data_IF_339244576306
#
_entry.id   IF_339244576306
#
_cell.length_a   1.000
_cell.length_b   1.000
_cell.length_c   1.000
_cell.angle_alpha   90.00
_cell.angle_beta   90.00
_cell.angle_gamma   90.00
#
_symmetry.space_group_name_H-M   'P 1'
#
loop_
_entity.id
_entity.type
_entity.pdbx_description
1 polymer ?
#
# COMPACT_ATOMS: atom_id res chain seq x y z
N UNK A 1 -30.77 31.77 -17.62
CA UNK A 1 -29.39 32.79 -16.73
C UNK A 1 -29.52 32.48 -15.94
N UNK A 2 -28.20 32.16 -15.20
CA UNK A 2 -26.68 31.64 -15.78
C UNK A 2 -25.67 32.08 -14.44
N UNK A 3 -25.09 30.65 -13.89
CA UNK A 3 -23.61 30.29 -13.53
C UNK A 3 -23.24 31.39 -12.21
N UNK A 4 -22.76 30.65 -11.42
CA UNK A 4 -21.14 30.79 -10.29
C UNK A 4 -21.78 31.76 -8.80
N UNK A 5 -21.15 31.51 -8.34
CA UNK A 5 -20.01 30.65 -7.78
C UNK A 5 -20.02 29.95 -6.52
N UNK A 6 -19.05 28.87 -6.45
CA UNK A 6 -18.79 28.21 -5.31
C UNK A 6 -17.10 28.21 -4.95
N UNK A 7 -16.86 28.96 -3.84
CA UNK A 7 -15.14 28.99 -3.07
C UNK A 7 -15.37 29.35 -1.98
N UNK A 8 -15.17 28.96 -0.91
CA UNK A 8 -14.34 29.01 0.39
C UNK A 8 -14.67 28.15 1.29
N UNK A 9 -13.86 27.35 1.80
CA UNK A 9 -13.62 27.02 3.06
C UNK A 9 -12.49 26.04 3.44
N UNK A 10 -11.12 26.81 3.26
CA UNK A 10 -10.27 26.03 3.97
C UNK A 10 -9.47 27.13 5.22
N UNK A 11 -9.98 27.58 6.58
CA UNK A 11 -8.66 27.51 7.63
C UNK A 11 -9.00 27.30 8.86
N UNK A 12 -8.22 26.96 9.56
CA UNK A 12 -7.79 27.07 10.69
C UNK A 12 -8.73 26.11 11.74
N UNK A 13 -7.96 25.07 12.57
CA UNK A 13 -7.23 25.47 13.80
C UNK A 13 -6.04 24.31 14.33
N UNK A 14 -5.34 24.78 15.51
CA UNK A 14 -4.46 24.36 16.02
C UNK A 14 -4.30 23.56 16.94
N UNK A 15 -3.34 22.47 17.31
CA UNK A 15 -2.98 21.68 18.70
C UNK A 15 -3.50 21.62 20.13
N UNK A 16 -2.71 20.81 20.64
CA UNK A 16 -2.33 19.85 21.76
C UNK A 16 -3.60 19.08 22.39
N UNK A 17 -3.75 18.24 23.02
CA UNK A 17 -2.81 17.21 24.17
C UNK A 17 -2.42 15.71 24.06
N UNK A 18 -1.99 14.89 24.45
CA UNK A 18 -1.37 14.02 24.10
C UNK A 18 -1.51 13.08 25.86
N UNK A 19 -2.27 12.11 25.80
CA UNK A 19 -1.38 11.00 26.55
C UNK A 19 -2.46 9.53 26.65
N UNK A 20 -1.97 8.29 26.25
CA UNK A 20 -2.13 7.32 27.34
C UNK A 20 -3.81 6.25 27.23
N UNK A 21 -3.46 4.86 26.76
CA UNK A 21 -4.48 4.38 26.50
C UNK A 21 -5.02 3.70 28.13
N UNK A 22 -6.36 3.57 28.57
CA UNK A 22 -6.61 2.22 29.00
C UNK A 22 -8.33 2.29 28.93
N UNK A 23 -8.47 0.49 29.24
CA UNK A 23 -9.87 -0.05 29.40
C UNK A 23 -10.40 1.31 29.25
N UNK A 24 -12.01 1.41 28.80
CA UNK A 24 -13.07 1.88 28.79
C UNK A 24 -13.55 2.93 28.45
N UNK A 25 -14.60 3.13 27.57
CA UNK A 25 -15.70 4.01 27.06
C UNK A 25 -15.35 5.31 28.20
N UNK A 26 -14.73 6.41 27.10
CA UNK A 26 -14.84 7.84 27.50
C UNK A 26 -13.68 8.70 26.99
N UNK A 27 -13.74 9.73 26.04
CA UNK A 27 -13.20 10.44 26.21
C UNK A 27 -13.89 11.70 25.19
N UNK A 28 -13.72 13.30 26.11
CA UNK A 28 -14.60 14.27 26.61
C UNK A 28 -15.33 15.15 25.53
N UNK A 29 -16.55 15.45 25.02
CA UNK A 29 -17.53 16.73 25.07
C UNK A 29 -16.95 18.19 23.95
N UNK A 30 -17.32 17.97 23.13
CA UNK A 30 -17.68 19.36 22.57
C UNK A 30 -19.36 19.46 22.59
N UNK A 31 -19.93 20.55 23.07
CA UNK A 31 -21.37 20.72 23.25
C UNK A 31 -22.33 20.75 21.78
N UNK A 32 -22.07 21.14 21.19
CA UNK A 32 -22.64 21.63 20.05
C UNK A 32 -22.86 20.18 18.48
N UNK A 33 -21.67 19.35 18.63
CA UNK A 33 -22.21 18.08 17.16
C UNK A 33 -22.88 16.74 18.44
N UNK A 34 -24.20 16.25 17.47
CA UNK A 34 -24.59 15.03 18.01
C UNK A 34 -23.75 14.25 17.36
N UNK A 35 -22.99 13.39 18.29
CA UNK A 35 -22.06 12.28 18.23
C UNK A 35 -23.07 11.23 17.84
N UNK A 36 -23.04 10.85 16.22
CA UNK A 36 -23.43 9.66 15.55
C UNK A 36 -22.76 8.66 15.94
N UNK A 37 -22.90 7.52 16.67
CA UNK A 37 -21.75 6.36 17.06
C UNK A 37 -22.33 5.62 15.56
N UNK A 38 -21.68 5.92 14.70
CA UNK A 38 -21.84 4.77 13.34
C UNK A 38 -20.99 3.73 13.68
N UNK A 39 -21.93 2.42 14.35
CA UNK A 39 -20.51 1.19 14.54
C UNK A 39 -21.12 0.94 13.32
N UNK A 40 -19.56 0.66 12.37
CA UNK A 40 -20.18 0.51 10.84
C UNK A 40 -20.27 -1.33 11.28
N UNK A 41 -21.39 -1.66 10.88
CA UNK A 41 -21.38 -3.20 10.95
C UNK A 41 -20.71 -3.84 10.56
N UNK A 42 -20.16 -3.17 8.77
CA UNK A 42 -19.27 -4.09 7.81
C UNK A 42 -17.81 -3.00 8.04
N UNK A 43 -16.82 -3.01 8.32
CA UNK A 43 -15.22 -2.94 8.77
C UNK A 43 -14.45 -3.99 7.93
N UNK A 44 -13.42 -3.67 7.78
CA UNK A 44 -12.47 -4.87 6.92
C UNK A 44 -10.70 -4.15 8.11
N UNK A 45 -10.38 -5.09 8.25
CA UNK A 45 -8.84 -4.89 8.48
C UNK A 45 -7.86 -4.72 7.71
N UNK A 46 -7.42 -4.34 6.91
CA UNK A 46 -6.98 -4.61 5.49
C UNK A 46 -4.98 -4.59 6.16
N UNK A 47 -4.54 -5.72 5.50
CA UNK A 47 -2.60 -5.22 6.08
C UNK A 47 -2.29 -5.80 4.65
N UNK A 48 -1.39 -4.63 4.26
CA UNK A 48 -0.28 -5.07 3.09
C UNK A 48 1.41 -5.33 3.84
N UNK A 49 1.56 -6.03 3.55
CA UNK A 49 2.98 -6.18 4.26
C UNK A 49 4.10 -7.30 3.50
N UNK A 50 5.17 -6.13 3.09
CA UNK A 50 6.69 -7.10 2.14
C UNK A 50 6.82 -7.85 3.34
N UNK A 51 7.21 -9.21 3.33
CA UNK A 51 7.56 -10.10 4.69
C UNK A 51 9.15 -10.50 4.44
N UNK A 52 9.98 -10.25 3.22
CA UNK A 52 11.00 -10.19 3.42
C UNK A 52 11.64 -11.59 2.80
N UNK A 53 11.37 -12.03 1.35
CA UNK A 53 11.89 -13.39 0.93
C UNK A 53 13.16 -13.95 1.91
N UNK A 54 13.10 -15.66 2.09
CA UNK A 54 14.20 -15.94 2.84
C UNK A 54 14.95 -15.91 1.43
N UNK A 55 15.13 -16.41 0.69
CA UNK A 55 15.88 -16.84 -0.33
C UNK A 55 16.37 -14.81 -0.71
N UNK A 56 15.39 -14.51 -0.94
CA UNK A 56 16.02 -12.35 -1.00
C UNK A 56 17.00 -12.08 0.61
N UNK A 57 16.51 -12.52 1.21
CA UNK A 57 17.29 -11.84 2.61
C UNK A 57 19.18 -12.56 2.33
N UNK A 58 18.98 -14.11 1.68
CA UNK A 58 20.01 -14.74 1.46
C UNK A 58 20.93 -14.18 0.14
N UNK A 59 20.48 -13.60 -0.47
CA UNK A 59 21.11 -13.25 -1.73
C UNK A 59 21.96 -11.73 -1.69
N UNK A 60 20.85 -11.38 -1.07
CA UNK A 60 21.07 -9.54 -0.23
C UNK A 60 22.09 -9.68 0.56
N UNK A 61 22.77 -10.38 1.55
CA UNK A 61 23.22 -10.07 2.86
C UNK A 61 23.87 -8.80 2.89
N UNK A 62 24.47 -8.22 2.15
CA UNK A 62 25.10 -6.63 1.60
C UNK A 62 23.65 -5.36 2.28
N UNK A 63 22.90 -6.12 2.47
CA UNK A 63 21.83 -5.00 3.16
C UNK A 63 21.92 -5.21 4.50
N UNK A 64 21.95 -6.24 5.11
CA UNK A 64 22.13 -6.51 6.52
C UNK A 64 22.70 -7.03 7.20
N UNK A 65 24.18 -6.51 7.12
CA UNK A 65 25.16 -6.34 7.46
C UNK A 65 24.93 -5.97 9.17
N UNK A 66 24.60 -5.05 9.53
CA UNK A 66 24.29 -4.72 10.71
C UNK A 66 23.19 -5.19 11.67
N UNK A 67 22.18 -6.15 10.73
CA UNK A 67 21.30 -7.02 11.47
C UNK A 67 21.95 -8.23 12.01
N UNK A 68 21.44 -8.55 13.17
CA UNK A 68 21.97 -9.92 13.66
C UNK A 68 21.28 -10.85 13.21
N UNK A 69 22.56 -11.98 12.83
CA UNK A 69 21.62 -13.15 11.53
C UNK A 69 20.63 -14.00 12.27
N UNK A 70 20.55 -14.10 13.62
CA UNK A 70 19.52 -14.68 14.29
C UNK A 70 18.26 -13.33 13.90
N UNK A 71 17.96 -12.77 13.54
CA UNK A 71 16.88 -12.10 13.43
C UNK A 71 16.69 -12.42 11.75
N UNK A 72 17.36 -12.62 11.19
CA UNK A 72 17.28 -13.13 9.55
C UNK A 72 16.36 -14.63 9.56
N UNK A 73 16.80 -15.30 10.45
CA UNK A 73 16.10 -17.16 10.47
C UNK A 73 14.58 -16.97 10.45
N UNK A 74 13.98 -17.83 9.58
CA UNK A 74 12.88 -17.86 9.00
C UNK A 74 11.56 -18.30 9.91
N UNK A 75 11.95 -19.36 10.59
CA UNK A 75 11.20 -19.73 11.87
C UNK A 75 11.09 -18.72 12.83
N UNK A 76 11.71 -17.46 13.12
CA UNK A 76 12.19 -16.60 14.27
C UNK A 76 11.18 -15.55 13.33
N UNK A 77 11.13 -15.15 11.90
CA UNK A 77 10.60 -13.93 11.23
C UNK A 77 8.96 -14.61 11.36
N UNK A 78 8.54 -15.57 10.78
CA UNK A 78 6.95 -16.20 10.57
C UNK A 78 6.74 -16.15 12.04
N UNK A 79 7.05 -16.13 13.19
CA UNK A 79 6.36 -16.09 14.46
C UNK A 79 6.11 -14.70 14.77
N UNK A 80 7.16 -13.72 14.51
CA UNK A 80 6.77 -12.46 14.38
C UNK A 80 5.93 -12.01 13.55
N UNK A 81 5.71 -12.29 12.44
CA UNK A 81 5.08 -11.95 11.50
C UNK A 81 3.18 -12.18 11.76
N UNK A 82 3.20 -13.68 12.05
CA UNK A 82 1.27 -14.15 12.78
C UNK A 82 1.48 -13.53 13.89
N UNK A 83 2.78 -13.00 15.20
CA UNK A 83 2.35 -12.10 15.97
C UNK A 83 1.17 -11.00 15.57
N UNK A 84 2.44 -9.93 14.63
CA UNK A 84 1.58 -8.76 14.57
C UNK A 84 0.51 -8.94 13.90
N UNK A 85 0.11 -10.04 12.69
CA UNK A 85 -1.14 -9.93 12.26
C UNK A 85 -2.47 -10.52 13.46
N UNK A 86 -2.01 -10.93 14.56
CA UNK A 86 -2.49 -11.02 15.79
C UNK A 86 -3.26 -9.96 16.11
N UNK A 87 -2.36 -9.26 16.47
CA UNK A 87 -2.14 -7.76 17.24
C UNK A 87 -3.10 -6.82 15.94
N UNK A 88 -3.02 -6.83 15.07
CA UNK A 88 -4.04 -5.93 14.19
C UNK A 88 -5.32 -6.19 13.96
N UNK A 89 -5.31 -7.67 14.48
CA UNK A 89 -7.31 -8.13 14.18
C UNK A 89 -7.42 -8.41 12.77
N UNK A 90 -5.99 -8.80 11.88
CA UNK A 90 -6.22 -8.58 10.64
C UNK A 90 -7.29 -9.32 9.98
N UNK A 91 -8.18 -8.98 8.97
CA UNK A 91 -9.14 -9.42 8.09
C UNK A 91 -8.54 -10.30 6.73
N UNK A 92 -7.93 -9.10 5.87
CA UNK A 92 -7.62 -9.69 4.84
C UNK A 92 -6.08 -8.83 4.34
N UNK A 93 -5.07 -10.10 4.31
CA UNK A 93 -3.73 -9.92 4.42
C UNK A 93 -2.57 -10.01 2.92
N UNK A 94 -2.48 -8.95 2.70
CA UNK A 94 -1.74 -9.10 0.91
C UNK A 94 -0.17 -9.18 1.03
N UNK A 95 0.75 -10.15 1.40
CA UNK A 95 1.77 -10.20 1.25
C UNK A 95 2.52 -9.93 0.21
N UNK A 96 3.78 -9.58 -0.19
CA UNK A 96 4.63 -10.14 -1.01
C UNK A 96 6.24 -10.24 -1.08
N UNK A 97 6.62 -10.77 -1.43
CA UNK A 97 7.90 -11.80 -0.91
C UNK A 97 7.38 -13.06 -0.59
N UNK A 98 6.96 -13.34 -0.99
CA UNK A 98 6.71 -14.78 -0.16
C UNK A 98 7.15 -16.27 -0.85
N UNK A 99 8.08 -17.05 0.06
CA UNK A 99 9.21 -17.97 -0.97
C UNK A 99 8.53 -19.27 -0.28
N UNK A 100 7.75 -18.61 0.87
CA UNK A 100 7.77 -20.20 2.05
C UNK A 100 6.18 -19.63 1.92
N UNK A 101 5.06 -20.10 1.38
CA UNK A 101 3.65 -20.10 1.13
C UNK A 101 3.11 -21.36 2.18
N UNK A 102 3.43 -22.41 1.75
CA UNK A 102 2.66 -23.63 2.67
C UNK A 102 2.96 -23.62 4.05
N UNK A 103 4.05 -22.91 4.19
CA UNK A 103 4.96 -22.52 6.01
C UNK A 103 4.13 -21.48 6.36
N UNK A 104 3.56 -20.69 5.40
CA UNK A 104 2.65 -19.56 6.30
C UNK A 104 1.27 -19.85 6.35
N UNK A 105 0.72 -20.27 4.86
CA UNK A 105 -0.78 -21.30 4.99
C UNK A 105 -1.05 -21.84 6.52
N UNK A 106 -0.32 -22.78 6.67
CA UNK A 106 -0.01 -23.62 7.47
C UNK A 106 -0.17 -23.06 9.25
N UNK A 107 0.33 -22.08 9.03
CA UNK A 107 0.68 -20.95 10.30
C UNK A 107 -0.95 -20.23 10.55
N UNK A 108 -1.02 -19.67 9.22
CA UNK A 108 -2.13 -18.64 9.11
C UNK A 108 -3.81 -19.30 9.19
N UNK A 109 -3.72 -20.53 8.64
CA UNK A 109 -4.78 -21.60 8.95
C UNK A 109 -5.45 -21.63 10.80
N UNK A 110 -4.39 -21.85 11.24
CA UNK A 110 -4.34 -22.08 12.69
C UNK A 110 -5.35 -20.85 13.58
N UNK A 111 -5.28 -19.89 12.41
CA UNK A 111 -6.09 -18.35 13.04
C UNK A 111 -7.08 -18.08 12.30
N UNK A 112 -7.16 -18.90 11.38
CA UNK A 112 -8.76 -19.41 10.43
C UNK A 112 -8.68 -18.33 9.07
N UNK A 113 -7.45 -17.96 8.87
CA UNK A 113 -7.16 -17.74 7.65
C UNK A 113 -7.01 -18.83 6.01
N UNK A 114 -7.79 -18.31 5.36
CA UNK A 114 -7.66 -19.17 3.89
C UNK A 114 -6.84 -17.79 3.18
N UNK A 115 -6.17 -18.48 2.04
CA UNK A 115 -5.57 -17.87 0.99
C UNK A 115 -4.98 -18.49 -0.08
N UNK A 116 -4.67 -17.64 -0.74
CA UNK A 116 -4.20 -17.65 -2.50
C UNK A 116 -2.79 -17.14 -2.70
N UNK A 117 -1.84 -18.15 -3.46
CA UNK A 117 -0.89 -17.78 -3.62
C UNK A 117 -0.46 -17.39 -5.38
N UNK A 118 0.36 -16.74 -6.09
CA UNK A 118 0.96 -16.67 -7.05
C UNK A 118 2.58 -16.07 -7.00
N UNK A 119 3.50 -17.27 -7.44
CA UNK A 119 4.64 -16.73 -7.88
C UNK A 119 5.29 -16.09 -8.67
N UNK A 120 6.04 -15.35 -8.92
CA UNK A 120 6.71 -14.58 -10.16
C UNK A 120 7.28 -15.56 -10.91
N UNK A 121 6.81 -15.12 -12.17
CA UNK A 121 7.31 -15.78 -13.52
C UNK A 121 9.17 -15.73 -13.26
N UNK A 122 9.82 -17.16 -14.01
CA UNK A 122 10.67 -17.07 -14.58
C UNK A 122 11.64 -18.00 -13.18
N UNK A 123 13.16 -17.68 -12.83
CA UNK A 123 13.53 -18.15 -12.28
C UNK A 123 13.23 -18.04 -10.22
N UNK A 124 12.58 -16.92 -9.82
CA UNK A 124 12.18 -16.51 -8.70
C UNK A 124 11.12 -17.48 -8.01
N UNK A 125 12.08 -17.43 -6.75
CA UNK A 125 11.30 -18.51 -6.11
C UNK A 125 9.83 -17.58 -5.02
N UNK A 126 9.75 -16.35 -4.92
CA UNK A 126 9.11 -15.46 -4.20
C UNK A 126 8.01 -15.04 -5.38
N UNK A 127 6.80 -14.71 -4.08
CA UNK A 127 5.55 -13.92 -5.41
C UNK A 127 4.60 -13.38 -4.55
N UNK A 128 3.74 -13.19 -4.83
CA UNK A 128 2.27 -12.23 -3.66
C UNK A 128 1.66 -13.30 -3.16
N UNK A 129 1.15 -12.91 -2.08
CA UNK A 129 -0.06 -13.91 -1.55
C UNK A 129 -1.20 -13.18 -0.61
N UNK A 130 -2.28 -13.78 -1.19
CA UNK A 130 -3.91 -12.85 -0.70
C UNK A 130 -4.26 -13.91 0.73
N UNK A 131 -4.58 -13.81 1.82
CA UNK A 131 -4.95 -14.28 2.86
C UNK A 131 -6.17 -13.34 3.18
N UNK A 132 -7.29 -14.40 3.51
CA UNK A 132 -8.62 -13.66 4.60
C UNK A 132 -8.81 -14.46 5.30
N UNK A 133 -9.96 -13.64 6.34
CA UNK A 133 -10.77 -14.73 7.39
C UNK A 133 -11.66 -15.68 6.73
N UNK A 134 -11.97 -16.75 6.75
CA UNK A 134 -12.58 -17.87 6.32
C UNK A 134 -14.34 -17.67 6.47
N UNK A 135 -14.23 -17.39 8.03
CA UNK A 135 -15.10 -16.95 8.70
C UNK A 135 -16.29 -16.00 8.12
N UNK A 136 -15.15 -15.04 7.69
CA UNK A 136 -15.92 -13.59 7.62
C UNK A 136 -16.13 -13.40 5.73
N UNK A 137 -15.39 -14.44 4.89
CA UNK A 137 -14.78 -14.16 3.65
C UNK A 137 -14.83 -15.10 2.71
N UNK A 138 -15.93 -15.28 1.32
CA UNK A 138 -15.65 -16.16 1.03
C UNK A 138 -14.97 -15.95 -0.59
N UNK A 139 -14.08 -16.52 -1.21
CA UNK A 139 -13.51 -15.97 -2.13
C UNK A 139 -14.64 -16.47 -3.35
N UNK A 140 -14.85 -15.75 -4.17
CA UNK A 140 -15.60 -15.34 -5.32
C UNK A 140 -14.80 -15.61 -6.60
N UNK A 141 -14.18 -14.88 -6.71
CA UNK A 141 -13.04 -14.88 -8.30
C UNK A 141 -11.60 -14.78 -7.59
N UNK A 142 -10.65 -15.14 -8.04
CA UNK A 142 -9.60 -14.70 -8.59
C UNK A 142 -8.78 -14.75 -9.87
N UNK A 143 -7.90 -13.59 -9.87
CA UNK A 143 -7.59 -13.57 -11.01
C UNK A 143 -5.99 -13.05 -10.53
N UNK A 144 -4.73 -13.38 -12.06
CA UNK A 144 -3.50 -12.82 -11.49
C UNK A 144 -2.98 -12.10 -12.84
N UNK A 145 -2.43 -11.32 -12.86
CA UNK A 145 -1.42 -10.51 -14.01
C UNK A 145 0.29 -11.36 -13.87
N UNK A 146 0.01 -11.93 -14.81
CA UNK A 146 1.53 -12.18 -15.30
C UNK A 146 2.53 -11.09 -16.57
N UNK A 147 3.26 -10.02 -15.78
CA UNK A 147 3.78 -8.97 -16.38
C UNK A 147 4.78 -9.31 -17.73
N UNK A 148 5.20 -10.52 -17.37
CA UNK A 148 5.90 -11.32 -18.50
C UNK A 148 5.36 -11.35 -19.60
N UNK A 149 4.09 -11.46 -19.61
CA UNK A 149 3.04 -11.65 -21.28
C UNK A 149 3.20 -10.02 -21.81
N UNK A 150 3.40 -9.21 -21.16
CA UNK A 150 3.62 -7.98 -21.61
C UNK A 150 4.91 -7.19 -22.12
N UNK A 151 5.84 -8.18 -21.83
CA UNK A 151 7.60 -7.65 -21.55
C UNK A 151 7.78 -6.90 -20.57
N UNK A 152 6.80 -6.57 -19.83
CA UNK A 152 7.22 -5.91 -18.01
C UNK A 152 7.68 -6.90 -16.99
N UNK A 153 8.54 -7.66 -17.51
CA UNK A 153 9.41 -8.52 -16.46
C UNK A 153 8.68 -9.92 -15.33
N UNK A 154 9.24 -10.29 -15.11
CA UNK A 154 8.65 -11.22 -14.06
C UNK A 154 7.54 -11.36 -13.33
N UNK A 155 7.71 -10.14 -12.63
CA UNK A 155 6.99 -9.26 -11.48
C UNK A 155 5.40 -10.04 -11.87
N UNK A 156 4.69 -10.16 -10.72
CA UNK A 156 3.09 -10.32 -10.64
C UNK A 156 2.28 -9.74 -10.20
N UNK A 157 0.88 -9.70 -10.35
CA UNK A 157 -0.28 -9.00 -9.55
C UNK A 157 -1.55 -10.28 -9.03
N UNK A 158 -2.03 -10.52 -8.23
CA UNK A 158 -3.41 -10.95 -7.43
C UNK A 158 -4.65 -10.17 -7.82
N UNK A 159 -5.80 -10.37 -8.17
CA UNK A 159 -6.73 -9.82 -8.18
C UNK A 159 -7.95 -11.00 -7.59
N UNK A 160 -8.60 -10.54 -6.26
CA UNK A 160 -9.56 -11.88 -5.57
C UNK A 160 -10.68 -10.83 -5.34
N UNK A 161 -12.20 -11.39 -5.82
CA UNK A 161 -13.26 -10.68 -5.53
C UNK A 161 -13.62 -11.14 -4.06
N UNK A 162 -13.67 -10.69 -3.13
CA UNK A 162 -14.25 -11.69 -1.50
C UNK A 162 -15.48 -11.25 -1.63
N UNK A 163 -16.29 -12.18 -1.16
CA UNK A 163 -18.07 -11.61 -0.60
C UNK A 163 -17.56 -11.68 0.89
N UNK A 164 -18.36 -10.63 1.82
CA UNK A 164 -18.66 -10.75 3.04
C UNK A 164 -19.72 -11.53 3.05
N UNK A 165 -19.39 -12.34 4.83
CA UNK A 165 -20.17 -13.10 4.95
C UNK A 165 -21.43 -12.04 5.66
N UNK A 166 -22.01 -11.98 5.63
CA UNK A 166 -23.08 -11.21 6.65
C UNK A 166 -23.09 -11.54 7.98
N UNK A 167 -23.03 -10.62 8.86
CA UNK A 167 -23.27 -11.10 10.65
C UNK A 167 -24.48 -11.55 10.55
N UNK A 168 -25.29 -12.61 10.41
CA UNK A 168 -26.58 -12.99 11.31
C UNK A 168 -27.16 -12.06 12.39
N UNK A 169 -27.68 -11.05 12.50
CA UNK A 169 -28.07 -10.73 13.11
C UNK A 169 -29.79 -11.08 13.38
N UNK A 170 -29.62 -12.24 14.13
CA UNK A 170 -31.22 -12.88 14.39
C UNK A 170 -32.24 -11.88 14.95
N UNK A 171 -33.66 -12.11 13.97
CA UNK A 171 -34.29 -11.41 14.53
C UNK A 171 -34.84 -9.58 13.52
N UNK A 172 -35.48 -10.50 12.60
CA UNK A 172 -36.79 -9.62 11.73
C UNK A 172 -36.79 -10.41 10.70
N UNK A 173 -38.04 -10.90 10.40
CA UNK A 173 -38.45 -11.18 8.69
C UNK A 173 -39.15 -10.41 7.99
N UNK A 174 -38.40 -10.06 7.32
CA UNK A 174 -38.98 -9.20 6.20
C UNK A 174 -37.75 -8.24 5.39
N UNK A 175 -37.50 -8.22 4.10
CA UNK A 175 -38.65 -8.75 2.73
C UNK A 175 -37.46 -8.40 1.79
N UNK A 176 -37.94 -9.63 0.60
CA UNK A 176 -37.39 -9.00 -1.03
C UNK A 176 -36.54 -7.95 -1.73
N UNK A 177 -35.31 -7.56 -1.37
CA UNK A 177 -34.56 -6.84 -2.77
C UNK A 177 -33.15 -7.70 -2.61
N UNK A 178 -33.72 -8.87 -2.91
CA UNK A 178 -31.71 -9.45 -2.91
C UNK A 178 -30.80 -9.42 -3.86
N UNK A 179 -30.94 -8.69 -5.18
CA UNK A 179 -30.06 -8.19 -5.85
C UNK A 179 -29.11 -7.59 -5.50
N UNK A 180 -29.83 -6.00 -5.11
CA UNK A 180 -28.28 -5.02 -4.70
C UNK A 180 -27.94 -5.08 -3.37
N UNK A 181 -28.53 -5.85 -2.59
CA UNK A 181 -27.98 -6.25 -0.83
C UNK A 181 -26.62 -6.72 -1.77
N UNK A 182 -26.29 -7.83 -2.47
CA UNK A 182 -25.70 -9.41 -2.57
C UNK A 182 -24.69 -8.39 -3.25
N UNK A 183 -24.45 -6.70 -3.77
CA UNK A 183 -23.58 -6.57 -4.22
C UNK A 183 -22.56 -5.70 -3.58
N UNK A 184 -23.59 -5.05 -2.45
CA UNK A 184 -22.90 -4.44 -1.77
C UNK A 184 -21.91 -4.96 -0.51
N UNK A 185 -21.58 -6.18 -0.51
CA UNK A 185 -20.99 -7.29 0.36
C UNK A 185 -19.64 -7.78 -0.65
N UNK A 186 -19.73 -7.31 -2.20
CA UNK A 186 -18.08 -7.72 -2.93
C UNK A 186 -17.49 -6.82 -1.83
N UNK A 187 -15.46 -7.27 -2.21
CA UNK A 187 -15.07 -6.16 -2.15
C UNK A 187 -13.76 -6.96 -3.62
N UNK A 188 -13.19 -6.23 -4.52
CA UNK A 188 -12.11 -6.37 -5.12
C UNK A 188 -10.66 -6.46 -4.61
N UNK A 189 -9.72 -6.92 -3.86
CA UNK A 189 -8.66 -6.92 -3.09
C UNK A 189 -7.41 -7.29 -4.20
N UNK A 190 -6.92 -5.86 -4.74
CA UNK A 190 -5.56 -6.63 -5.12
C UNK A 190 -4.28 -6.54 -4.67
N UNK A 191 -3.21 -6.78 -4.71
CA UNK A 191 -1.80 -7.07 -4.25
C UNK A 191 -1.11 -7.14 -5.76
N UNK A 192 -0.13 -6.50 -5.55
CA UNK A 192 1.33 -6.14 -6.05
C UNK A 192 2.70 -6.23 -5.71
N UNK A 193 3.52 -6.60 -6.30
CA UNK A 193 5.32 -5.81 -6.00
C UNK A 193 5.93 -5.36 -7.26
N UNK A 194 6.12 -4.23 -7.51
CA UNK A 194 6.24 -3.76 -8.61
C UNK A 194 7.91 -3.90 -8.97
N UNK A 195 8.28 -4.11 -9.51
CA UNK A 195 10.14 -4.17 -10.03
C UNK A 195 10.73 -3.35 -8.98
N UNK A 196 11.49 -3.52 -8.73
CA UNK A 196 12.78 -3.13 -7.75
C UNK A 196 13.40 -1.63 -8.73
N UNK A 197 13.87 -2.01 -9.66
CA UNK A 197 14.97 -1.47 -10.35
C UNK A 197 14.57 0.25 -10.80
N UNK A 198 15.68 1.14 -9.98
CA UNK A 198 14.79 2.44 -9.96
C UNK A 198 15.23 2.97 -11.35
N UNK A 199 15.91 2.26 -12.10
CA UNK A 199 15.72 3.42 -13.41
C UNK A 199 14.92 2.81 -14.13
N UNK A 200 14.25 1.91 -14.20
CA UNK A 200 12.96 1.22 -15.23
C UNK A 200 11.88 1.99 -14.89
N UNK A 201 11.00 2.91 -14.90
CA UNK A 201 10.47 3.67 -14.59
C UNK A 201 9.08 3.44 -15.48
N UNK A 202 9.13 3.29 -17.03
CA UNK A 202 8.98 2.06 -17.52
C UNK A 202 8.12 0.86 -17.50
N UNK A 203 9.13 0.42 -17.03
CA UNK A 203 8.46 -0.81 -17.01
C UNK A 203 7.24 -1.08 -15.25
N UNK A 204 7.96 -0.68 -14.57
CA UNK A 204 7.26 0.17 -12.98
C UNK A 204 5.69 0.98 -13.23
N UNK A 205 5.71 1.56 -14.60
CA UNK A 205 4.67 2.56 -14.94
C UNK A 205 3.79 1.28 -15.54
N UNK A 206 3.91 0.57 -16.26
CA UNK A 206 3.64 -0.17 -17.46
C UNK A 206 2.71 -1.36 -16.33
N UNK A 207 3.71 -1.66 -15.50
CA UNK A 207 3.22 -2.67 -14.47
C UNK A 207 1.83 -1.88 -13.49
N UNK A 208 2.22 -1.14 -12.88
CA UNK A 208 1.02 -0.41 -12.31
C UNK A 208 -0.59 -0.06 -13.38
N UNK A 209 -0.16 0.58 -14.34
CA UNK A 209 -1.17 0.64 -15.38
C UNK A 209 -1.82 -0.69 -15.58
N UNK A 210 -1.65 -1.91 -16.17
CA UNK A 210 -2.21 -2.63 -16.30
C UNK A 210 -2.68 -3.01 -15.44
N UNK A 211 -2.57 -3.53 -14.03
CA UNK A 211 -3.26 -3.72 -12.76
C UNK A 211 -4.62 -2.54 -12.48
N UNK A 212 -4.31 -1.24 -12.63
CA UNK A 212 -5.47 -0.59 -12.61
C UNK A 212 -6.47 -0.76 -13.96
N UNK A 213 -5.86 -1.06 -14.85
CA UNK A 213 -6.93 -1.40 -15.96
C UNK A 213 -7.32 -2.36 -15.40
N UNK A 214 -6.99 -4.13 -15.25
CA UNK A 214 -7.80 -4.79 -14.70
C UNK A 214 -8.27 -5.18 -13.38
N UNK A 215 -8.24 -4.07 -12.89
CA UNK A 215 -9.08 -3.80 -11.19
C UNK A 215 -10.32 -3.12 -11.88
N UNK A 216 -10.28 -2.25 -12.72
CA UNK A 216 -10.95 -1.30 -13.22
C UNK A 216 -12.27 -2.46 -14.10
N UNK A 217 -11.66 -3.12 -15.09
CA UNK A 217 -12.65 -4.09 -15.57
C UNK A 217 -13.11 -5.17 -14.89
N UNK A 218 -13.13 -5.27 -13.80
CA UNK A 218 -13.16 -6.47 -12.45
C UNK A 218 -14.14 -5.84 -11.63
N UNK A 219 -14.27 -4.88 -11.53
CA UNK A 219 -14.97 -3.74 -10.56
C UNK A 219 -16.25 -3.76 -11.58
N UNK A 220 -15.99 -3.41 -12.42
CA UNK A 220 -17.22 -3.14 -13.18
C UNK A 220 -18.11 -4.53 -13.82
N UNK A 221 -17.74 -5.30 -13.67
CA UNK A 221 -18.16 -6.64 -14.33
C UNK A 221 -18.71 -7.42 -12.95
N UNK A 222 -17.97 -7.24 -12.33
CA UNK A 222 -18.83 -7.55 -10.47
C UNK A 222 -19.68 -6.57 -10.34
N UNK A 223 -20.44 -5.74 -10.60
CA UNK A 223 -21.32 -4.56 -10.33
C UNK A 223 -20.77 -3.09 -9.48
N UNK A 224 -19.52 -2.70 -10.13
CA UNK A 224 -18.80 -1.42 -9.83
C UNK A 224 -18.43 -1.36 -8.25
N UNK A 225 -18.06 -2.64 -7.85
CA UNK A 225 -17.72 -3.42 -6.26
C UNK A 225 -16.51 -1.97 -6.26
N UNK A 226 -16.35 -1.65 -4.92
CA UNK A 226 -15.38 -1.60 -4.29
C UNK A 226 -13.87 -1.94 -4.53
N UNK A 227 -12.72 -1.02 -4.46
CA UNK A 227 -11.04 -2.20 -4.80
C UNK A 227 -10.59 -1.08 -3.57
N UNK A 228 -9.61 -2.48 -2.79
CA UNK A 228 -8.50 -1.99 -2.64
C UNK A 228 -7.24 -2.45 -2.71
N UNK A 229 -5.97 -1.84 -2.82
CA UNK A 229 -4.63 -2.04 -3.54
C UNK A 229 -3.79 -2.22 -2.56
N UNK A 230 -3.18 -3.36 -2.10
CA UNK A 230 -1.98 -3.33 -1.08
C UNK A 230 -0.50 -3.72 -2.77
N UNK A 231 0.20 -3.08 -1.69
CA UNK A 231 1.25 -3.56 -2.46
C UNK A 231 2.78 -2.66 -1.78
N UNK A 232 4.07 -3.33 -2.46
CA UNK A 232 5.24 -2.71 -2.39
C UNK A 232 5.36 -2.35 -4.15
N UNK A 233 4.92 -0.74 -4.08
CA UNK A 233 5.43 0.06 -5.08
C UNK A 233 6.59 0.44 -5.72
N UNK A 234 7.52 0.12 -5.29
CA UNK A 234 8.94 0.37 -5.34
C UNK A 234 8.91 2.08 -5.79
N UNK A 235 7.91 2.65 -5.29
CA UNK A 235 8.01 4.36 -5.80
C UNK A 235 7.72 5.00 -4.37
N UNK A 236 8.39 6.22 -4.40
CA UNK A 236 8.37 7.07 -3.33
C UNK A 236 7.30 8.31 -3.33
N UNK A 237 6.35 8.48 -2.40
CA UNK A 237 5.40 9.39 -1.63
C UNK A 237 5.21 10.59 -3.33
N UNK A 238 6.80 11.73 -3.38
CA UNK A 238 6.62 12.10 -3.89
C UNK A 238 6.49 12.31 -5.26
N UNK A 239 6.66 10.80 -5.99
CA UNK A 239 6.70 10.09 -7.43
C UNK A 239 6.31 10.60 -8.35
N UNK A 240 6.04 10.38 -9.37
CA UNK A 240 4.89 10.80 -10.72
C UNK A 240 4.20 9.57 -10.76
N UNK A 241 5.12 8.53 -10.09
CA UNK A 241 4.33 7.46 -10.22
C UNK A 241 2.95 7.29 -9.15
N UNK A 242 3.48 7.67 -7.65
CA UNK A 242 2.54 7.89 -6.80
C UNK A 242 1.49 9.29 -7.77
N UNK A 243 1.68 10.45 -8.11
CA UNK A 243 0.48 11.04 -8.28
C UNK A 243 -0.57 10.72 -9.37
N UNK A 244 0.25 9.57 -10.73
CA UNK A 244 -1.01 8.75 -11.53
C UNK A 244 -1.80 8.02 -10.88
N UNK A 245 -1.20 7.57 -9.72
CA UNK A 245 -2.58 6.89 -8.90
C UNK A 245 -3.46 7.70 -7.89
N UNK A 246 -3.43 9.01 -7.60
CA UNK A 246 -3.80 9.49 -7.05
C UNK A 246 -4.92 11.00 -7.64
N UNK A 247 -4.14 11.30 -8.80
CA UNK A 247 -4.62 12.09 -10.10
C UNK A 247 -5.37 11.45 -11.09
N UNK A 248 -5.30 9.80 -11.46
CA UNK A 248 -6.03 9.41 -12.22
C UNK A 248 -5.63 9.72 -13.71
N UNK A 249 -4.53 10.55 -13.58
CA UNK A 249 -3.72 11.08 -14.77
C UNK A 249 -2.18 11.51 -14.77
N UNK A 250 -1.58 11.29 -15.88
CA UNK A 250 0.03 11.80 -15.73
C UNK A 250 0.49 11.81 -17.15
N UNK A 251 1.29 13.40 -17.41
CA UNK A 251 1.70 13.74 -18.30
C UNK A 251 3.33 12.59 -18.47
N UNK A 252 3.67 11.82 -18.66
CA UNK A 252 4.74 11.33 -18.92
C UNK A 252 6.09 12.01 -19.15
N UNK A 253 5.92 13.08 -20.47
CA UNK A 253 6.82 13.68 -20.47
C UNK A 253 7.52 14.87 -20.13
N UNK A 254 6.84 15.11 -18.91
CA UNK A 254 7.19 16.00 -17.40
C UNK A 254 8.44 15.29 -16.84
N UNK A 255 8.94 14.12 -17.12
CA UNK A 255 9.30 13.31 -16.28
C UNK A 255 10.67 12.48 -16.86
N UNK A 256 11.81 12.47 -16.50
CA UNK A 256 12.67 11.33 -16.57
C UNK A 256 12.27 10.36 -16.25
N UNK A 257 12.41 9.09 -17.58
CA UNK A 257 11.95 7.95 -16.69
C UNK A 257 12.43 7.17 -16.27
N UNK A 258 13.60 7.09 -15.66
CA UNK A 258 14.48 6.75 -14.55
C UNK A 258 14.31 7.34 -12.86
N UNK A 259 13.65 8.27 -12.99
CA UNK A 259 12.85 9.04 -11.75
C UNK A 259 11.74 8.98 -11.58
N UNK A 260 11.13 8.54 -11.83
CA UNK A 260 9.20 8.36 -12.18
C UNK A 260 9.09 7.76 -10.75
N UNK A 261 9.86 7.02 -10.23
CA UNK A 261 9.42 6.36 -9.15
C UNK A 261 10.38 7.12 -7.43
N UNK A 262 11.13 8.36 -8.34
CA UNK A 262 11.32 9.12 -6.97
C UNK A 262 12.51 8.47 -5.69
N UNK A 263 12.72 7.06 -6.54
CA UNK A 263 14.05 6.25 -5.61
C UNK A 263 15.17 6.65 -5.95
N UNK A 264 15.88 7.28 -6.71
CA UNK A 264 17.43 7.56 -7.16
C UNK A 264 17.82 8.71 -6.36
N UNK A 265 16.51 9.85 -6.24
CA UNK A 265 16.97 11.04 -5.36
C UNK A 265 17.26 10.93 -3.70
N UNK A 266 17.12 9.71 -3.09
CA UNK A 266 16.64 8.95 -1.92
C UNK A 266 17.57 8.05 -1.86
N UNK A 267 18.33 7.42 -2.68
CA UNK A 267 19.37 6.76 -2.87
C UNK A 267 20.87 7.53 -2.59
N UNK A 268 20.72 8.98 -3.51
CA UNK A 268 21.75 9.75 -3.41
C UNK A 268 21.56 10.43 -2.02
N UNK A 269 20.67 10.91 -1.49
CA UNK A 269 21.05 11.61 0.09
C UNK A 269 21.64 11.08 0.93
N UNK A 270 20.85 9.92 0.65
CA UNK A 270 22.04 8.95 1.79
C UNK A 270 23.20 8.37 1.69
N UNK A 271 24.10 8.77 0.94
CA UNK A 271 25.03 8.79 0.66
C UNK A 271 25.75 10.33 1.22
N UNK A 272 25.18 10.82 1.06
CA UNK A 272 25.41 12.07 2.31
C UNK A 272 25.61 12.26 3.28
N UNK A 273 24.85 11.41 4.25
CA UNK A 273 24.76 11.50 5.81
C UNK A 273 26.01 10.41 6.45
N UNK A 274 27.20 10.34 5.51
CA UNK A 274 28.25 10.14 6.33
C UNK A 274 29.06 10.87 6.66
N UNK A 275 28.45 11.75 6.43
CA UNK A 275 29.88 13.59 6.48
C UNK A 275 28.99 14.71 6.30
N UNK A 276 28.10 15.03 7.50
CA UNK A 276 28.15 16.63 7.92
C UNK A 276 27.75 17.07 8.86
N UNK A 277 28.54 17.41 9.97
CA UNK A 277 27.78 18.42 11.08
C UNK A 277 27.01 19.37 10.76
N UNK A 278 26.44 19.60 11.59
CA UNK A 278 25.31 20.80 11.77
C UNK A 278 25.67 22.09 10.90
N UNK A 279 25.38 23.03 10.09
CA UNK A 279 24.56 24.07 10.26
C UNK A 279 23.98 24.83 8.65
N UNK A 280 22.60 25.39 8.99
CA UNK A 280 22.47 26.44 8.28
C UNK A 280 21.69 25.84 7.04
N UNK A 281 20.28 25.74 7.33
CA UNK A 281 19.27 25.40 6.29
C UNK A 281 18.85 27.12 5.38
N UNK A 282 19.64 26.88 4.01
CA UNK A 282 18.78 27.85 3.08
C UNK A 282 18.40 27.35 1.75
N UNK A 283 17.25 26.58 1.81
CA UNK A 283 16.99 26.03 0.48
C UNK A 283 16.53 27.40 -0.72
N UNK A 284 18.01 27.64 -1.59
CA UNK A 284 17.40 28.03 -2.57
C UNK A 284 17.46 27.24 -3.81
N UNK A 285 15.87 27.64 -4.01
CA UNK A 285 15.70 27.24 -5.28
C UNK A 285 16.21 27.05 -6.49
N UNK A 286 16.65 26.50 -7.06
CA UNK A 286 17.57 26.66 -8.62
C UNK A 286 16.05 26.22 -9.84
N UNK A 287 16.27 27.31 -10.32
CA UNK A 287 14.91 27.06 -11.60
C UNK A 287 15.68 26.12 -12.53
N UNK A 288 14.66 25.53 -13.43
CA UNK A 288 14.53 24.49 -14.45
C UNK A 288 15.69 24.50 -15.28
N UNK A 289 17.13 23.62 -15.80
CA UNK A 289 17.27 23.54 -16.81
C UNK A 289 18.33 22.63 -16.91
N UNK A 290 18.17 21.23 -15.85
CA UNK A 290 18.70 20.26 -16.34
C UNK A 290 17.81 19.13 -17.71
N UNK A 291 18.17 19.77 -18.88
CA UNK A 291 17.98 18.70 -19.80
C UNK A 291 17.96 17.27 -19.59
N UNK A 292 16.63 17.33 -19.71
CA UNK A 292 16.24 15.67 -19.02
C UNK A 292 16.70 14.67 -20.30
N UNK A 293 18.06 14.16 -19.74
CA UNK A 293 19.07 13.79 -20.75
C UNK A 293 18.28 11.87 -20.97
N UNK A 294 17.35 11.08 -20.25
CA UNK A 294 16.82 10.22 -20.76
C UNK A 294 15.57 10.17 -21.06
N UNK A 295 15.57 10.70 -22.34
CA UNK A 295 13.69 10.92 -22.65
C UNK A 295 13.42 9.58 -23.21
N UNK A 296 11.85 9.38 -23.26
CA UNK A 296 11.24 7.45 -23.50
C UNK A 296 11.29 7.89 -25.04
N UNK A 297 11.51 6.97 -25.29
CA UNK A 297 11.85 6.58 -26.74
C UNK A 297 10.43 5.39 -27.01
N UNK A 298 10.74 5.49 -28.42
CA UNK A 298 9.03 4.28 -28.51
C UNK A 298 9.47 2.57 -27.87
N UNK A 299 9.51 2.52 -27.67
CA UNK A 299 9.60 0.78 -27.02
C UNK A 299 9.34 1.70 -25.55
N UNK A 300 10.17 1.98 -24.62
CA UNK A 300 9.61 3.12 -23.34
C UNK A 300 8.55 3.25 -22.77
N UNK A 301 8.44 4.30 -24.15
CA UNK A 301 6.52 4.51 -24.67
C UNK A 301 5.01 3.06 -24.36
N UNK A 302 5.59 1.77 -25.37
CA UNK A 302 5.06 0.86 -25.57
C UNK A 302 5.11 -0.19 -23.98
N UNK A 303 6.10 0.41 -23.69
CA UNK A 303 6.05 -0.71 -22.27
C UNK A 303 5.41 0.20 -21.08
N UNK A 304 5.18 1.37 -20.81
CA UNK A 304 4.78 2.14 -19.65
C UNK A 304 3.08 2.26 -20.42
N UNK A 305 2.99 2.80 -21.33
CA UNK A 305 1.50 2.79 -21.99
C UNK A 305 0.94 2.12 -22.34
N UNK A 306 1.47 0.77 -22.87
CA UNK A 306 0.88 -0.10 -24.20
C UNK A 306 1.04 0.50 -25.73
N UNK A 307 0.81 1.75 -25.58
CA UNK A 307 1.31 2.18 -26.99
C UNK A 307 2.60 3.26 -27.49
N UNK A 308 3.45 3.15 -28.25
CA UNK A 308 4.37 4.39 -28.77
C UNK A 308 3.89 5.74 -28.73
N UNK A 309 2.31 6.20 -29.22
CA UNK A 309 1.51 7.72 -29.30
C UNK A 309 1.24 7.88 -28.19
N UNK A 310 1.16 7.20 -27.53
CA UNK A 310 0.56 8.04 -25.93
C UNK A 310 1.55 8.48 -25.07
N UNK A 311 0.92 9.73 -24.80
CA UNK A 311 2.21 10.12 -23.47
C UNK A 311 1.54 10.63 -22.17
N UNK A 312 0.12 11.04 -22.66
CA UNK A 312 -0.78 11.12 -21.57
C UNK A 312 -1.06 10.12 -21.02
N UNK A 313 -0.75 9.43 -19.71
CA UNK A 313 -1.73 8.32 -19.33
C UNK A 313 -3.10 8.27 -18.51
N UNK A 314 -3.70 7.76 -18.77
CA UNK A 314 -5.30 8.07 -17.57
C UNK A 314 -5.57 6.67 -16.94
N UNK A 315 -6.25 6.39 -15.89
CA UNK A 315 -6.98 5.65 -15.72
C UNK A 315 -8.24 5.92 -14.94
N UNK A 316 -9.59 4.84 -14.66
CA UNK A 316 -10.54 5.19 -14.33
C UNK A 316 -11.12 5.07 -12.87
N UNK A 317 -10.06 4.38 -11.95
CA UNK A 317 -10.42 3.85 -10.41
C UNK A 317 -9.94 5.47 -10.23
N UNK A 318 -10.71 6.16 -9.08
CA UNK A 318 -10.97 7.02 -8.01
C UNK A 318 -10.10 7.10 -7.09
N UNK A 319 -8.88 6.60 -7.01
CA UNK A 319 -8.40 5.84 -6.11
C UNK A 319 -7.72 7.24 -5.04
N UNK A 320 -7.38 6.59 -3.54
CA UNK A 320 -6.91 7.41 -2.16
C UNK A 320 -6.08 6.79 -1.79
N UNK A 321 -4.85 7.19 -1.03
CA UNK A 321 -4.30 6.54 -0.19
C UNK A 321 -4.98 6.30 1.21
N UNK A 322 -4.73 5.27 1.60
CA UNK A 322 -5.75 5.14 2.99
C UNK A 322 -5.10 5.83 4.15
N UNK A 323 -3.36 6.26 4.02
CA UNK A 323 -3.25 7.07 5.02
C UNK A 323 -3.21 8.62 5.48
N UNK A 324 -3.30 9.16 3.72
CA UNK A 324 -3.76 10.00 3.28
C UNK A 324 -5.15 10.56 3.80
N UNK A 325 -5.29 11.43 4.62
CA UNK A 325 -6.23 12.48 5.37
C UNK A 325 -6.48 11.85 6.84
N UNK A 326 -6.14 10.75 7.11
CA UNK A 326 -6.04 10.51 8.55
C UNK A 326 -5.21 11.46 9.64
N UNK A 327 -5.61 11.65 10.76
CA UNK A 327 -4.24 11.84 11.37
C UNK A 327 -3.57 11.33 11.81
N UNK A 328 -2.20 12.19 11.45
CA UNK A 328 -0.90 11.23 11.87
C UNK A 328 -0.20 12.61 12.53
N UNK A 329 1.22 11.84 13.42
CA UNK A 329 2.43 12.12 13.96
C UNK A 329 3.24 13.04 12.96
N UNK A 330 3.65 13.99 12.84
CA UNK A 330 4.72 14.59 12.43
C UNK A 330 6.07 14.16 12.36
N UNK A 331 6.39 13.03 13.21
CA UNK A 331 7.30 12.46 13.38
C UNK A 331 7.15 10.80 12.84
N UNK A 332 5.85 10.92 12.52
CA UNK A 332 6.28 9.46 11.77
C UNK A 332 5.36 9.79 10.23
N UNK A 333 4.70 10.61 9.88
CA UNK A 333 4.38 10.95 8.96
C UNK A 333 4.68 12.37 7.79
N UNK A 334 5.11 12.69 6.77
CA UNK A 334 5.60 13.24 5.77
C UNK A 334 4.36 14.31 5.37
N UNK A 335 4.32 15.46 4.68
CA UNK A 335 3.50 16.67 4.66
C UNK A 335 2.78 15.79 3.70
N UNK A 336 2.67 14.66 3.43
CA UNK A 336 1.70 14.26 2.23
C UNK A 336 0.63 13.17 2.84
N UNK A 337 1.03 13.47 4.22
CA UNK A 337 0.28 11.96 4.93
C UNK A 337 1.08 10.81 5.04
N UNK A 338 1.62 10.77 4.62
CA UNK A 338 2.20 9.16 3.99
C UNK A 338 3.02 8.96 5.09
N UNK A 339 3.09 7.48 5.54
CA UNK A 339 4.62 7.21 6.27
C UNK A 339 6.03 8.13 5.85
N UNK A 340 6.97 8.45 6.83
CA UNK A 340 8.29 8.35 6.81
C UNK A 340 9.29 7.28 6.02
N UNK A 341 8.84 6.45 6.65
CA UNK A 341 9.22 5.18 6.05
C UNK A 341 8.63 3.79 6.42
N UNK A 342 8.56 3.48 5.48
CA UNK A 342 7.74 1.67 5.38
C UNK A 342 8.84 0.47 5.11
N UNK A 343 9.77 0.87 4.80
CA UNK A 343 11.48 -0.22 4.48
C UNK A 343 12.69 0.42 4.64
N UNK A 344 13.38 0.21 5.63
CA UNK A 344 14.58 0.06 6.54
C UNK A 344 15.73 -1.22 6.74
N UNK A 345 16.84 -0.96 5.41
CA UNK A 345 18.24 -1.30 5.45
C UNK A 345 18.70 -0.66 5.21
N UNK A 346 20.54 -1.30 5.09
CA UNK A 346 21.91 -0.36 5.30
C UNK A 346 21.74 0.28 3.88
N UNK A 347 20.71 0.44 2.89
CA UNK A 347 21.01 1.18 1.63
C UNK A 347 19.87 2.46 1.29
N UNK A 348 18.74 1.62 1.64
CA UNK A 348 17.60 2.61 1.78
C UNK A 348 16.90 2.92 3.09
N UNK A 349 15.80 3.67 3.24
CA UNK A 349 15.10 4.13 4.44
C UNK A 349 14.45 4.90 3.50
N UNK A 350 12.62 4.51 3.81
CA UNK A 350 11.94 5.34 3.04
C UNK A 350 10.53 4.42 2.84
N UNK A 351 9.30 4.75 1.80
CA UNK A 351 8.33 4.83 1.81
C UNK A 351 8.11 4.28 0.44
N UNK A 352 7.54 3.18 0.48
CA UNK A 352 7.33 2.18 -0.93
C UNK A 352 6.12 1.28 -1.36
N UNK A 353 5.38 1.40 0.18
CA UNK A 353 4.76 0.27 0.82
C UNK A 353 3.05 1.21 0.60
N UNK A 354 2.26 0.59 -0.11
CA UNK A 354 0.66 1.50 0.11
C UNK A 354 -0.45 0.99 -0.01
N UNK A 355 -1.19 1.65 0.91
CA UNK A 355 -2.61 0.78 0.90
C UNK A 355 -3.64 2.06 -0.07
N UNK A 356 -4.02 1.43 -1.41
CA UNK A 356 -5.10 2.46 -1.58
C UNK A 356 -6.66 1.75 -1.90
N UNK A 357 -7.83 3.07 -1.76
CA UNK A 357 -8.94 2.17 -1.67
C UNK A 357 -10.02 3.50 -3.05
N UNK A 358 -10.66 2.72 -3.88
CA UNK A 358 -11.96 3.28 -3.84
C UNK A 358 -12.88 4.35 -2.92
N UNK A 359 -13.48 5.55 -3.10
CA UNK A 359 -14.17 6.23 -2.55
C UNK A 359 -15.32 5.44 -1.98
N UNK A 360 -16.08 4.65 -1.94
CA UNK A 360 -16.98 3.62 -1.64
C UNK A 360 -16.46 3.03 -0.02
N UNK A 361 -14.75 3.37 -0.24
CA UNK A 361 -14.27 2.44 1.49
C UNK A 361 -13.66 3.79 2.09
N UNK A 362 -14.21 3.69 3.35
CA UNK A 362 -13.69 4.76 3.95
C UNK A 362 -12.73 4.30 5.28
N UNK A 363 -11.69 5.03 5.19
CA UNK A 363 -10.48 4.68 6.01
C UNK A 363 -10.58 4.97 7.46
N UNK A 364 -11.18 4.04 8.44
CA UNK A 364 -11.68 4.81 9.76
C UNK A 364 -10.22 5.14 10.84
N UNK A 365 -9.51 4.17 10.93
CA UNK A 365 -8.21 4.27 11.79
C UNK A 365 -6.90 3.97 10.87
N UNK A 366 -5.56 4.22 10.92
CA UNK A 366 -4.30 3.15 10.77
C UNK A 366 -3.12 3.09 11.66
N UNK A 367 -2.42 2.62 11.41
CA UNK A 367 -1.54 1.67 11.92
C UNK A 367 -0.55 2.82 12.19
N UNK A 368 0.06 3.39 13.20
CA UNK A 368 1.27 4.34 12.61
C UNK A 368 2.46 3.84 12.60
N UNK A 369 3.41 3.63 11.62
CA UNK A 369 5.01 3.25 11.34
C UNK A 369 5.76 4.12 12.55
N UNK A 370 7.13 3.24 12.61
CA UNK A 370 7.87 3.90 13.07
C UNK A 370 8.59 5.36 13.32
N UNK A 371 8.66 6.29 14.47
CA UNK A 371 9.39 7.59 14.11
C UNK A 371 10.95 7.06 13.76
N UNK A 372 11.33 8.15 12.80
CA UNK A 372 12.72 7.76 11.94
C UNK A 372 13.83 7.10 13.18
N UNK A 373 13.90 8.62 14.17
CA UNK A 373 14.94 8.07 15.56
C UNK A 373 14.52 6.49 16.01
N UNK A 374 12.87 6.10 16.36
CA UNK A 374 13.32 4.94 16.81
C UNK A 374 14.12 3.63 16.00
N UNK A 375 13.35 3.66 14.26
CA UNK A 375 14.08 2.97 13.19
C UNK A 375 16.05 3.24 13.44
N UNK A 376 16.14 4.36 13.16
CA UNK A 376 17.91 4.32 13.43
C UNK A 376 18.26 3.50 14.29
N UNK A 377 17.81 3.59 15.64
CA UNK A 377 18.51 3.18 16.92
C UNK A 377 18.08 1.38 16.54
N UNK A 378 17.46 0.57 15.71
CA UNK A 378 17.77 -1.06 15.23
C UNK A 378 18.73 -1.29 14.52
N UNK A 379 19.04 -0.55 14.11
CA UNK A 379 20.63 -0.44 12.96
C UNK A 379 20.06 -0.88 11.68
N UNK A 380 18.92 -0.96 11.17
CA UNK A 380 18.38 -1.66 10.22
C UNK A 380 16.99 -2.72 10.37
N UNK A 381 16.63 -3.33 9.72
CA UNK A 381 15.32 -4.33 9.81
C UNK A 381 15.34 -5.43 8.94
N UNK A 382 15.46 -6.47 9.46
CA UNK A 382 14.32 -7.23 10.31
C UNK A 382 15.34 -7.26 11.79
N UNK A 383 14.68 -7.42 12.75
CA UNK A 383 15.32 -6.68 14.57
C UNK A 383 14.40 -7.95 15.36
N UNK A 384 14.69 -7.14 16.42
CA UNK A 384 14.26 -7.97 17.63
C UNK A 384 13.12 -8.16 18.16
N UNK A 385 12.34 -7.26 17.35
CA UNK A 385 10.81 -7.11 17.60
C UNK A 385 9.54 -6.84 15.90
N UNK A 386 10.44 -7.26 14.84
CA UNK A 386 10.33 -7.10 13.60
C UNK A 386 10.77 -8.30 12.53
N UNK A 387 9.54 -9.07 12.09
CA UNK A 387 10.43 -10.09 10.87
C UNK A 387 10.69 -9.52 9.44
N UNK A 388 10.13 -8.58 9.01
CA UNK A 388 10.66 -8.20 7.80
C UNK A 388 11.89 -6.86 7.51
N UNK A 389 12.38 -6.72 6.69
CA UNK A 389 12.93 -5.04 6.60
C UNK A 389 12.16 -4.15 6.02
N UNK A 390 10.37 -4.07 6.08
CA UNK A 390 9.31 -3.63 6.19
C UNK A 390 8.54 -3.85 7.03
N UNK A 391 8.07 -2.68 7.29
CA UNK A 391 6.89 -2.75 8.56
C UNK A 391 5.74 -2.76 7.59
N UNK A 392 4.59 -3.17 8.52
CA UNK A 392 3.23 -3.62 7.50
C UNK A 392 2.41 -2.06 7.78
N UNK A 393 1.80 -2.02 6.76
CA UNK A 393 0.79 -1.02 6.85
C UNK A 393 -0.72 -1.54 6.98
N UNK A 394 -1.15 -1.12 8.01
CA UNK A 394 -2.79 -1.72 8.40
C UNK A 394 -3.70 -1.00 8.36
N UNK A 395 -4.86 -1.10 7.69
CA UNK A 395 -5.87 0.29 7.59
C UNK A 395 -7.18 -0.82 8.18
N UNK A 396 -7.98 0.04 9.09
CA UNK A 396 -9.67 -0.25 9.17
C UNK A 396 -9.80 0.62 8.03
N UNK A 397 -10.87 -0.20 7.40
CA UNK A 397 -11.62 0.66 6.31
C UNK A 397 -13.24 0.31 6.82
N UNK A 398 -14.19 1.17 6.86
CA UNK A 398 -15.60 0.62 6.91
C UNK A 398 -15.90 1.02 5.26
N UNK A 399 -17.21 0.08 4.92
CA UNK A 399 -18.48 0.38 3.46
C UNK A 399 -18.87 1.89 4.15
N UNK A 400 -18.70 2.87 2.77
CA UNK A 400 -19.42 3.78 3.01
C UNK A 400 -20.87 3.16 2.36
N UNK A 401 -22.01 3.50 3.81
CA UNK A 401 -23.31 2.97 3.63
C UNK A 401 -24.16 4.37 2.67
N UNK A 402 -24.36 3.71 1.54
CA UNK A 402 -25.76 4.25 0.17
C UNK A 402 -26.49 4.19 0.31
#
# INVERSE_FOLDING_TARGET
>A
MGLHFARSFWMQRRVFLTRFFNHLNCVCICPDFAIIFISWIDNVVFVSYNILGVENAMKHQDLYTEVQPRFLKWRRRKKLIRKELNVYDASIVCFQEVDRFDDLADLLKKDGFGGVYKARTGEANDGCAIFWKDDRFTLVHQDNIEFKTSGLRDNVAQLCVLKMKQRVMSDSPAQSSASLLDQNQLLLVANIHVLFNPNRGDVKLGQIRLLLEKAHQLSEIWGKIPVIIGGDLNSMPQSAIYQFLASSELDIRLYDRRKISGQIDCLSANSCVKHQNRNSLSIKQKPASRQCVYRWNDDDLRLATGSAKVTHLQHHLDLCSAYFGIPGSCRTRDDCGEPLATSYHSRFMGTVDYIWHTKELVPVRVLETLPIDALKRTGGLPSKKWGSDHLALVCELAFWDR
#
